data_IF_687865254930
#
_entry.id   IF_687865254930
#
_cell.length_a   1.000
_cell.length_b   1.000
_cell.length_c   1.000
_cell.angle_alpha   90.00
_cell.angle_beta   90.00
_cell.angle_gamma   90.00
#
_symmetry.space_group_name_H-M   'P 1'
#
loop_
_entity.id
_entity.type
_entity.pdbx_description
1 polymer ?
#
# COMPACT_ATOMS: atom_id res chain seq x y z
N UNK A 1 45.80 -0.54 -15.59
CA UNK A 1 44.70 -1.41 -15.17
C UNK A 1 43.57 -0.43 -13.85
N UNK A 2 44.04 1.11 -14.01
CA UNK A 2 43.21 1.96 -13.54
C UNK A 2 41.66 2.87 -14.85
N UNK A 3 41.88 2.20 -15.53
CA UNK A 3 41.29 2.54 -16.57
C UNK A 3 39.73 1.79 -16.63
N UNK A 4 39.61 0.65 -16.60
CA UNK A 4 38.81 -0.30 -16.29
C UNK A 4 37.83 -0.16 -15.50
N UNK A 5 38.90 0.25 -14.15
CA UNK A 5 37.59 0.21 -12.43
C UNK A 5 36.91 2.04 -12.72
N UNK A 6 37.31 2.70 -13.27
CA UNK A 6 36.55 4.33 -13.52
C UNK A 6 35.07 4.41 -13.91
N UNK A 7 35.06 3.58 -15.05
CA UNK A 7 34.26 3.26 -16.15
C UNK A 7 33.01 2.25 -15.43
N UNK A 8 33.47 1.47 -15.04
CA UNK A 8 32.75 0.60 -13.86
C UNK A 8 31.84 1.86 -13.14
N UNK A 9 32.47 2.27 -12.34
CA UNK A 9 31.85 3.67 -11.10
C UNK A 9 31.41 4.28 -11.95
N UNK A 10 31.56 5.10 -13.04
CA UNK A 10 30.48 5.77 -14.08
C UNK A 10 29.26 5.14 -14.71
N UNK A 11 29.24 4.19 -14.87
CA UNK A 11 28.42 3.03 -15.34
C UNK A 11 27.54 2.78 -13.82
N UNK A 12 28.06 2.38 -13.12
CA UNK A 12 27.49 1.72 -11.46
C UNK A 12 26.62 3.68 -11.35
N UNK A 13 27.26 4.98 -11.52
CA UNK A 13 26.60 6.67 -11.13
C UNK A 13 25.67 6.65 -12.36
N UNK A 14 25.52 6.02 -13.38
CA UNK A 14 24.25 6.31 -14.45
C UNK A 14 23.17 4.94 -14.30
N UNK A 15 22.78 4.21 -12.98
CA UNK A 15 21.98 3.93 -13.57
C UNK A 15 20.81 5.07 -13.62
N UNK A 16 20.02 5.00 -14.92
CA UNK A 16 19.31 6.17 -15.73
C UNK A 16 18.32 6.51 -14.53
N UNK A 17 17.79 7.21 -14.21
CA UNK A 17 17.14 7.52 -13.03
C UNK A 17 15.68 7.00 -13.58
N UNK A 18 15.11 6.40 -13.04
CA UNK A 18 13.75 5.93 -13.64
C UNK A 18 12.85 6.93 -12.99
N UNK A 19 12.10 7.59 -14.15
CA UNK A 19 11.07 8.71 -14.34
C UNK A 19 10.07 8.21 -13.22
N UNK A 20 9.61 9.51 -12.44
CA UNK A 20 8.20 9.08 -11.73
C UNK A 20 7.18 8.23 -12.99
N UNK A 21 7.15 8.94 -13.98
CA UNK A 21 6.33 8.00 -15.15
C UNK A 21 6.42 6.60 -15.05
N UNK A 22 6.91 6.11 -15.50
CA UNK A 22 7.66 4.66 -15.66
C UNK A 22 7.81 3.84 -14.61
N UNK A 23 7.82 4.57 -13.24
CA UNK A 23 7.28 3.86 -12.12
C UNK A 23 5.85 3.80 -12.34
N UNK A 24 4.55 4.56 -12.62
CA UNK A 24 3.90 4.14 -12.10
C UNK A 24 2.93 3.55 -13.29
N UNK A 25 3.75 3.47 -14.53
CA UNK A 25 3.87 1.83 -15.32
C UNK A 25 4.29 0.86 -15.27
N UNK A 26 5.55 0.90 -13.85
CA UNK A 26 5.37 -0.29 -13.71
C UNK A 26 4.82 -0.87 -12.65
N UNK A 27 4.42 0.19 -11.84
CA UNK A 27 3.06 0.30 -10.77
C UNK A 27 1.75 -0.72 -11.74
N UNK A 28 1.89 -0.61 -12.40
CA UNK A 28 0.21 -0.50 -13.43
C UNK A 28 0.51 -2.03 -14.37
N UNK A 29 1.61 -2.24 -14.22
CA UNK A 29 2.26 -3.66 -15.22
C UNK A 29 1.19 -4.96 -14.91
N UNK A 30 0.45 -5.31 -15.76
CA UNK A 30 -0.66 -6.13 -16.32
C UNK A 30 0.60 -7.68 -15.09
N UNK A 31 1.39 -7.81 -15.51
CA UNK A 31 1.38 -9.09 -14.39
C UNK A 31 2.75 -8.36 -13.21
N UNK A 32 2.27 -7.31 -12.62
CA UNK A 32 2.26 -7.20 -11.20
C UNK A 32 2.10 -7.54 -9.97
N UNK A 33 3.23 -8.39 -9.30
CA UNK A 33 2.16 -9.35 -8.50
C UNK A 33 1.08 -8.69 -7.34
N UNK A 34 0.35 -9.28 -7.06
CA UNK A 34 -1.37 -8.32 -6.92
C UNK A 34 -1.22 -9.09 -5.14
N UNK A 35 -2.04 -8.44 -4.15
CA UNK A 35 -2.19 -8.88 -2.61
C UNK A 35 -2.09 -10.54 -2.56
N UNK A 36 -3.15 -11.30 -3.56
CA UNK A 36 -3.06 -12.26 -3.21
C UNK A 36 -2.04 -13.28 -3.57
N UNK A 37 -1.10 -13.01 -4.20
CA UNK A 37 -0.10 -13.50 -4.93
C UNK A 37 1.40 -13.32 -3.55
N UNK A 38 1.21 -12.15 -3.05
CA UNK A 38 2.08 -11.53 -1.66
C UNK A 38 1.68 -12.90 -0.52
N UNK A 39 0.32 -13.06 -0.23
CA UNK A 39 -0.51 -13.96 0.45
C UNK A 39 0.59 -15.30 0.61
N UNK A 40 -0.02 -15.74 -0.90
CA UNK A 40 0.42 -17.17 -1.20
C UNK A 40 1.84 -17.69 -1.11
N UNK A 41 3.19 -16.04 -1.32
CA UNK A 41 4.20 -16.60 -1.40
C UNK A 41 4.87 -16.58 -0.17
N UNK A 42 4.37 -15.23 0.83
CA UNK A 42 4.74 -14.54 2.29
C UNK A 42 4.16 -15.60 3.41
N UNK A 43 2.80 -15.80 3.06
CA UNK A 43 2.33 -15.97 4.69
C UNK A 43 1.78 -17.46 4.04
N UNK A 44 1.41 -18.18 5.25
CA UNK A 44 1.50 -19.34 5.99
C UNK A 44 -0.23 -19.77 6.59
N UNK A 45 -0.70 -20.78 6.48
CA UNK A 45 -2.01 -21.12 6.71
C UNK A 45 -3.18 -19.90 7.08
N UNK A 46 -3.28 -19.15 5.41
CA UNK A 46 -4.38 -18.14 5.60
C UNK A 46 -5.89 -19.14 4.92
N UNK A 47 -5.92 -18.15 6.60
CA UNK A 47 -8.12 -18.60 6.40
C UNK A 47 -8.90 -16.91 6.24
N UNK A 48 -8.76 -16.64 4.86
CA UNK A 48 -10.03 -15.74 4.31
C UNK A 48 -11.47 -15.22 5.17
N UNK A 49 -11.56 -14.46 5.27
CA UNK A 49 -12.60 -13.70 6.47
C UNK A 49 -13.89 -12.67 5.88
N UNK A 50 -14.71 -13.03 5.16
CA UNK A 50 -15.54 -12.19 4.27
C UNK A 50 -16.69 -11.40 5.52
N UNK A 51 -17.23 -10.78 4.32
CA UNK A 51 -18.23 -9.41 5.06
C UNK A 51 -18.30 -8.75 6.05
N UNK A 52 -18.81 -7.44 5.87
CA UNK A 52 -18.79 -6.39 7.00
C UNK A 52 -19.86 -6.74 8.21
N UNK A 53 -20.57 -7.70 8.25
CA UNK A 53 -22.14 -8.07 8.61
C UNK A 53 -22.95 -6.69 8.58
N UNK A 54 -22.85 -5.80 7.52
CA UNK A 54 -23.73 -4.79 7.61
C UNK A 54 -24.45 -4.87 5.79
N UNK A 55 -23.77 -4.96 4.70
CA UNK A 55 -24.39 -4.75 3.85
C UNK A 55 -23.76 -5.85 3.07
N UNK A 56 -22.32 -5.97 2.94
CA UNK A 56 -21.82 -7.59 1.80
C UNK A 56 -20.25 -7.77 2.24
N UNK A 57 -19.63 -8.66 1.51
CA UNK A 57 -18.63 -8.94 1.30
C UNK A 57 -18.01 -8.11 0.01
N UNK A 58 -17.13 -7.43 0.10
CA UNK A 58 -16.15 -6.54 -1.29
C UNK A 58 -15.15 -7.27 -1.85
N UNK A 59 -15.26 -7.93 -2.85
CA UNK A 59 -14.50 -8.41 -3.47
C UNK A 59 -12.86 -8.04 -3.39
N UNK A 60 -13.18 -6.53 -3.43
CA UNK A 60 -12.06 -5.19 -4.34
C UNK A 60 -10.77 -5.54 -2.58
N UNK A 61 -11.72 -6.19 -1.92
CA UNK A 61 -10.80 -5.95 -0.31
C UNK A 61 -10.64 -7.10 0.29
N UNK A 62 -10.03 -7.94 -0.08
CA UNK A 62 -10.22 -9.47 0.89
C UNK A 62 -8.95 -9.51 1.74
N UNK A 63 -9.30 -10.36 2.92
CA UNK A 63 -8.23 -10.40 3.79
C UNK A 63 -8.54 -11.58 4.93
N UNK A 64 -7.84 -11.92 6.20
CA UNK A 64 -8.04 -12.37 6.88
C UNK A 64 -7.06 -13.27 7.67
N UNK A 65 -6.77 -14.22 8.22
CA UNK A 65 -5.63 -14.69 9.34
C UNK A 65 -4.85 -15.19 8.55
N UNK A 66 -3.66 -15.29 9.39
CA UNK A 66 -2.89 -16.20 8.17
C UNK A 66 -1.20 -15.89 9.36
N UNK A 67 -0.09 -16.76 8.97
CA UNK A 67 0.73 -16.59 9.75
C UNK A 67 2.44 -16.13 8.98
N UNK A 68 3.08 -15.34 9.66
CA UNK A 68 4.63 -15.19 8.31
C UNK A 68 5.25 -15.51 9.62
N UNK A 69 6.37 -16.28 9.30
CA UNK A 69 7.07 -17.07 10.33
C UNK A 69 7.02 -17.39 11.13
N UNK A 70 5.94 -17.97 11.45
CA UNK A 70 5.44 -18.89 12.48
C UNK A 70 4.34 -17.83 13.85
N UNK A 71 4.74 -16.29 13.20
CA UNK A 71 4.14 -15.14 13.64
C UNK A 71 2.76 -15.13 13.22
N UNK A 72 1.42 -14.80 14.19
CA UNK A 72 -0.04 -14.85 14.03
C UNK A 72 -0.08 -13.57 13.40
N UNK A 73 -0.88 -13.17 12.41
CA UNK A 73 -1.00 -12.10 12.20
C UNK A 73 -2.72 -12.12 11.10
N UNK A 74 -3.12 -10.89 11.28
CA UNK A 74 -4.10 -10.74 9.97
C UNK A 74 -3.57 -9.65 8.87
N UNK A 75 -3.86 -10.26 7.96
CA UNK A 75 -3.46 -9.90 6.60
C UNK A 75 -4.76 -9.01 5.47
N UNK A 76 -4.63 -8.13 5.29
CA UNK A 76 -5.73 -7.53 4.89
C UNK A 76 -5.22 -6.30 3.54
N UNK A 77 -5.61 -6.68 2.68
CA UNK A 77 -5.70 -5.55 1.17
C UNK A 77 -6.27 -5.51 -0.02
N UNK A 78 -5.83 -4.71 -0.63
CA UNK A 78 -6.95 -4.65 -2.11
C UNK A 78 -6.33 -5.46 -3.18
N UNK A 79 -7.45 -6.26 -3.65
CA UNK A 79 -6.85 -7.55 -4.77
C UNK A 79 -7.78 -6.77 -6.43
N UNK A 80 -6.81 -6.41 -7.29
CA UNK A 80 -7.62 -6.41 -8.37
C UNK A 80 -8.21 -7.05 -9.14
N UNK A 81 -8.06 -8.75 -9.07
CA UNK A 81 -7.96 -9.73 -10.41
C UNK A 81 -7.68 -9.08 -11.53
N UNK A 82 -7.32 -10.94 -12.06
CA UNK A 82 -6.04 -11.09 -13.22
C UNK A 82 -6.96 -11.01 -14.04
N UNK A 83 -8.14 -11.67 -14.27
CA UNK A 83 -8.73 -11.88 -15.38
C UNK A 83 -10.00 -11.25 -15.77
N UNK A 84 -10.48 -10.91 -16.65
CA UNK A 84 -11.99 -10.19 -16.83
C UNK A 84 -12.89 -10.27 -16.26
N UNK A 85 -13.22 -11.44 -15.85
CA UNK A 85 -14.52 -11.91 -15.04
C UNK A 85 -13.80 -11.32 -13.40
N UNK A 86 -12.47 -11.63 -12.85
CA UNK A 86 -12.08 -11.58 -11.69
C UNK A 86 -12.04 -10.16 -11.66
N UNK A 87 -11.40 -9.16 -12.19
CA UNK A 87 -11.71 -7.65 -12.31
C UNK A 87 -12.86 -6.97 -12.15
N UNK A 88 -13.81 -7.57 -12.76
CA UNK A 88 -15.34 -7.07 -12.90
C UNK A 88 -15.64 -7.45 -11.32
N UNK A 89 -15.46 -8.83 -10.57
CA UNK A 89 -15.91 -9.34 -9.39
C UNK A 89 -15.17 -8.19 -8.60
N UNK A 90 -13.97 -7.77 -8.77
CA UNK A 90 -13.19 -6.89 -7.52
C UNK A 90 -12.86 -5.42 -8.04
N UNK A 91 -13.74 -4.64 -8.57
CA UNK A 91 -14.04 -3.82 -9.14
C UNK A 91 -12.57 -2.79 -9.28
N UNK A 92 -12.00 -3.67 -10.25
CA UNK A 92 -10.51 -3.57 -10.75
C UNK A 92 -9.43 -3.15 -9.14
N UNK A 93 -9.98 -3.54 -8.26
CA UNK A 93 -9.42 -2.79 -6.72
C UNK A 93 -10.05 -1.83 -5.97
N UNK A 94 -10.93 -1.38 -6.95
CA UNK A 94 -11.58 -0.03 -5.90
C UNK A 94 -12.29 -0.69 -4.81
N UNK A 95 -12.25 -0.65 -3.44
CA UNK A 95 -13.13 -0.82 -2.69
C UNK A 95 -14.21 0.04 -2.41
N UNK A 96 -15.52 -0.43 -2.13
CA UNK A 96 -16.78 0.26 -2.31
C UNK A 96 -16.61 0.67 -0.53
N UNK A 97 -17.75 1.40 0.43
CA UNK A 97 -18.00 1.23 1.64
C UNK A 97 -17.47 0.14 2.79
N UNK A 98 -18.56 -1.41 2.19
CA UNK A 98 -18.45 -2.69 2.96
C UNK A 98 -17.12 -2.89 3.06
N UNK A 99 -16.07 -2.66 2.04
CA UNK A 99 -14.55 -3.01 2.27
C UNK A 99 -13.80 -2.81 3.10
N UNK A 100 -14.46 -0.93 3.60
CA UNK A 100 -13.98 -0.45 4.27
C UNK A 100 -13.93 -1.06 5.65
N UNK A 101 -15.45 -1.31 5.83
CA UNK A 101 -15.93 -1.50 7.22
C UNK A 101 -15.84 -3.01 7.33
N UNK A 102 -15.42 -3.93 6.29
CA UNK A 102 -14.97 -5.77 6.99
C UNK A 102 -13.44 -5.59 7.30
N UNK A 103 -12.58 -4.45 6.57
CA UNK A 103 -11.43 -3.91 7.00
C UNK A 103 -10.85 -3.90 8.36
N UNK A 104 -11.94 -3.02 8.53
CA UNK A 104 -11.91 -2.64 10.07
C UNK A 104 -12.31 -3.62 11.11
N UNK A 105 -13.19 -4.60 10.57
CA UNK A 105 -13.80 -5.49 11.05
C UNK A 105 -12.62 -6.61 11.67
N UNK A 106 -12.10 -7.07 10.55
CA UNK A 106 -10.79 -7.43 10.84
C UNK A 106 -9.66 -6.72 11.79
N UNK A 107 -9.38 -5.65 11.57
CA UNK A 107 -8.12 -4.82 12.36
C UNK A 107 -8.98 -5.08 12.96
N UNK A 108 -9.97 -4.22 13.63
CA UNK A 108 -10.40 -4.96 15.68
C UNK A 108 -10.68 -6.27 15.98
N UNK A 109 -11.04 -7.40 15.16
CA UNK A 109 -10.50 -9.00 15.65
C UNK A 109 -9.10 -8.82 15.49
N UNK A 110 -8.25 -8.37 15.08
CA UNK A 110 -7.16 -9.01 15.31
C UNK A 110 -6.35 -8.01 16.23
N UNK A 111 -6.43 -7.00 17.07
CA UNK A 111 -6.72 -5.97 18.64
C UNK A 111 -7.06 -7.20 19.70
N UNK A 112 -8.31 -7.60 18.86
CA UNK A 112 -8.91 -8.42 20.30
C UNK A 112 -8.28 -9.77 20.46
N UNK A 113 -7.49 -9.61 19.80
CA UNK A 113 -6.52 -11.63 19.92
C UNK A 113 -4.88 -10.88 19.73
N UNK A 114 -4.59 -9.61 19.80
CA UNK A 114 -2.99 -9.32 20.22
C UNK A 114 -2.30 -9.71 18.82
N UNK A 115 -2.74 -9.90 17.89
CA UNK A 115 -2.02 -10.36 16.85
C UNK A 115 -1.61 -9.11 16.09
N UNK A 116 -0.41 -8.75 15.52
CA UNK A 116 -0.25 -7.98 14.22
C UNK A 116 -1.37 -7.57 13.15
N UNK A 117 -1.26 -6.87 12.45
CA UNK A 117 -2.27 -6.67 11.25
C UNK A 117 -0.84 -6.16 9.77
N UNK A 118 -0.85 -6.74 8.82
CA UNK A 118 -0.52 -6.41 7.63
C UNK A 118 -1.37 -5.91 6.73
N UNK A 119 -1.19 -4.36 6.02
CA UNK A 119 -1.97 -4.04 5.45
C UNK A 119 -1.52 -3.79 3.55
N UNK A 120 -2.07 -4.34 2.75
CA UNK A 120 -1.19 -4.57 1.57
C UNK A 120 -2.05 -3.62 0.78
N UNK A 121 -1.87 -2.77 -0.24
CA UNK A 121 -2.28 -1.22 -0.36
C UNK A 121 -2.07 -1.97 -2.07
N UNK A 122 -3.16 -1.77 -2.89
CA UNK A 122 -2.71 -1.82 -4.44
C UNK A 122 -3.96 -0.86 -5.22
N UNK A 123 -4.59 0.35 -5.23
CA UNK A 123 -5.78 0.09 -5.38
C UNK A 123 -5.59 2.11 -6.46
N UNK A 124 -6.09 1.75 -7.43
CA UNK A 124 -6.54 3.28 -8.38
C UNK A 124 -6.77 4.29 -7.43
N UNK A 125 -7.70 3.73 -6.76
CA UNK A 125 -8.71 4.33 -5.42
C UNK A 125 -9.66 3.99 -4.89
N UNK A 126 -10.99 4.63 -4.04
CA UNK A 126 -12.13 4.33 -3.90
C UNK A 126 -13.18 3.57 -4.90
N UNK A 127 -13.92 3.03 -4.81
CA UNK A 127 -15.17 3.06 -6.08
C UNK A 127 -15.83 4.64 -6.28
N UNK A 128 -15.90 4.99 -7.03
CA UNK A 128 -16.58 6.46 -7.09
C UNK A 128 -17.78 5.97 -7.87
N UNK A 129 -18.60 5.48 -7.49
CA UNK A 129 -19.82 4.82 -7.80
C UNK A 129 -21.17 5.03 -6.93
N UNK A 130 -22.60 5.58 -7.98
CA UNK A 130 -23.66 5.99 -7.02
C UNK A 130 -24.08 5.39 -5.57
N UNK A 131 -23.63 4.28 -5.86
CA UNK A 131 -23.65 2.75 -4.70
C UNK A 131 -23.14 3.09 -3.54
N UNK A 132 -21.75 3.52 -4.23
CA UNK A 132 -21.19 3.82 -3.06
C UNK A 132 -21.42 5.31 -2.10
N UNK A 133 -21.99 6.22 -2.85
CA UNK A 133 -22.06 7.35 -2.43
C UNK A 133 -23.52 7.04 -1.14
N UNK A 134 -24.22 6.17 -1.46
CA UNK A 134 -25.55 6.15 -1.24
C UNK A 134 -25.47 5.43 0.33
N UNK A 135 -23.86 4.67 0.20
CA UNK A 135 -23.57 3.53 1.33
C UNK A 135 -23.04 4.28 2.00
N UNK A 136 -22.22 5.86 1.61
CA UNK A 136 -21.63 6.28 2.22
C UNK A 136 -20.02 5.78 2.32
N UNK A 137 -19.37 5.98 1.50
CA UNK A 137 -17.99 5.67 1.12
C UNK A 137 -16.99 6.58 1.94
N UNK A 138 -17.28 8.02 2.02
CA UNK A 138 -16.34 8.88 2.86
C UNK A 138 -16.53 8.71 3.98
N UNK A 139 -17.89 8.10 4.69
CA UNK A 139 -17.76 7.74 5.82
C UNK A 139 -16.73 6.75 6.77
N UNK A 140 -17.15 5.65 5.59
CA UNK A 140 -16.29 4.49 5.63
C UNK A 140 -14.91 4.51 5.71
N UNK A 141 -14.41 5.49 4.50
CA UNK A 141 -12.72 5.85 4.90
C UNK A 141 -12.21 6.52 6.28
N UNK A 142 -13.08 7.92 6.15
CA UNK A 142 -13.05 8.93 7.42
C UNK A 142 -12.77 7.90 8.90
N UNK A 143 -14.08 6.97 9.26
CA UNK A 143 -14.06 6.14 10.29
C UNK A 143 -12.68 5.06 10.45
N UNK A 144 -12.58 4.80 9.23
CA UNK A 144 -11.11 3.56 9.49
C UNK A 144 -10.03 4.51 9.72
N UNK A 145 -9.66 5.63 9.28
CA UNK A 145 -8.81 6.52 9.84
C UNK A 145 -8.89 6.90 10.76
N UNK A 146 -9.88 7.20 11.45
CA UNK A 146 -9.83 7.49 13.57
C UNK A 146 -9.55 5.98 13.59
N UNK A 147 -10.27 4.85 13.93
CA UNK A 147 -10.38 4.04 14.49
C UNK A 147 -8.65 3.24 14.22
N UNK A 148 -7.92 3.46 13.22
CA UNK A 148 -7.03 2.48 13.08
C UNK A 148 -5.83 4.15 13.62
N UNK A 149 -6.02 4.60 13.65
CA UNK A 149 -4.94 5.70 15.13
C UNK A 149 -4.73 4.95 16.23
N UNK A 150 -5.64 4.72 16.55
CA UNK A 150 -5.83 4.51 18.28
C UNK A 150 -5.79 2.63 18.06
N UNK A 151 -5.91 1.96 17.31
CA UNK A 151 -5.60 0.40 17.50
C UNK A 151 -4.40 -0.22 18.29
N UNK A 152 -5.16 -0.52 19.20
CA UNK A 152 -4.19 -1.20 20.38
C UNK A 152 -3.17 -2.39 19.86
N UNK A 153 -2.66 -2.91 18.53
CA UNK A 153 -2.03 -3.79 17.91
C UNK A 153 -0.87 -3.39 17.06
N UNK A 154 0.11 -3.70 16.88
CA UNK A 154 1.24 -3.38 15.67
C UNK A 154 0.41 -3.51 14.29
N UNK A 155 0.25 -2.41 13.86
CA UNK A 155 0.44 -1.98 11.87
C UNK A 155 1.00 -1.96 11.26
N UNK A 156 1.35 -2.72 10.11
CA UNK A 156 2.26 -2.22 9.05
C UNK A 156 1.17 -2.37 7.42
N UNK A 157 1.63 -0.93 7.09
CA UNK A 157 0.78 -0.64 5.53
C UNK A 157 1.63 -0.86 4.44
N UNK A 158 2.14 -1.45 3.68
CA UNK A 158 2.76 -2.05 2.65
C UNK A 158 2.33 -1.15 1.02
N UNK A 159 2.48 -0.34 0.06
CA UNK A 159 2.42 -0.30 -1.11
C UNK A 159 2.79 -1.21 -2.01
N UNK A 160 2.02 -1.91 -2.69
CA UNK A 160 2.61 -2.61 -3.49
C UNK A 160 2.33 -2.96 -4.93
N UNK A 161 1.50 -1.77 -5.20
CA UNK A 161 1.38 -1.59 -6.88
C UNK A 161 0.85 0.38 -6.58
N UNK A 162 -0.39 0.36 -7.03
CA UNK A 162 -0.98 1.61 -7.02
C UNK A 162 -1.59 1.96 -5.73
N UNK A 163 -1.23 3.45 -4.82
CA UNK A 163 -1.58 4.17 -3.26
C UNK A 163 -2.39 5.26 -4.03
N UNK A 164 -3.85 4.74 -4.15
CA UNK A 164 -4.86 5.73 -5.12
C UNK A 164 -5.78 6.43 -3.25
N UNK A 165 -5.19 7.54 -3.63
CA UNK A 165 -5.74 9.29 -2.75
C UNK A 165 -6.37 8.04 -1.30
N UNK A 166 -7.62 8.81 -0.79
CA UNK A 166 -8.15 8.17 0.49
C UNK A 166 -8.48 6.97 0.50
N UNK A 167 -8.85 5.97 -0.72
CA UNK A 167 -9.34 4.98 -1.00
C UNK A 167 -7.85 3.82 -0.38
N UNK A 168 -6.76 4.45 -0.87
CA UNK A 168 -5.59 3.81 0.22
C UNK A 168 -5.49 4.09 1.48
N UNK A 169 -5.35 5.01 1.77
CA UNK A 169 -5.45 5.88 3.01
C UNK A 169 -6.25 4.87 4.12
N UNK A 170 -7.17 4.63 3.33
CA UNK A 170 -8.39 3.87 4.21
C UNK A 170 -7.95 2.62 5.14
N UNK A 171 -7.19 1.88 4.45
CA UNK A 171 -5.78 0.91 5.45
C UNK A 171 -4.69 1.39 5.30
N UNK A 172 -4.09 2.93 5.40
CA UNK A 172 -2.92 2.59 5.50
C UNK A 172 -2.13 3.93 6.62
N UNK A 173 -3.52 3.84 7.40
CA UNK A 173 -2.83 4.56 8.94
C UNK A 173 -1.52 3.18 9.60
N UNK A 174 -0.56 3.42 9.60
CA UNK A 174 0.10 2.20 10.40
C UNK A 174 1.20 2.62 11.21
N UNK A 175 1.73 2.32 11.54
CA UNK A 175 2.75 2.05 12.70
C UNK A 175 3.77 2.02 11.61
N UNK A 176 4.19 1.49 10.76
CA UNK A 176 5.15 1.55 9.64
C UNK A 176 4.32 1.55 8.12
N UNK A 177 4.89 2.18 7.62
CA UNK A 177 4.35 2.48 5.96
C UNK A 177 5.85 1.94 5.18
N UNK A 178 5.45 0.71 4.44
CA UNK A 178 6.56 0.42 3.18
C UNK A 178 5.96 0.67 1.96
N UNK A 179 6.98 1.09 0.73
CA UNK A 179 6.38 0.80 -0.61
C UNK A 179 7.45 -0.32 -1.55
N UNK A 180 7.16 -0.38 -2.24
CA UNK A 180 8.16 -1.14 -3.41
C UNK A 180 8.53 -0.01 -3.69
N UNK A 181 9.41 -0.66 -4.70
CA UNK A 181 10.09 0.42 -5.04
C UNK A 181 9.89 1.20 -6.35
N UNK A 182 9.21 0.27 -7.22
CA UNK A 182 7.88 0.76 -8.21
C UNK A 182 6.43 0.95 -8.17
N UNK A 183 6.05 0.92 -7.16
CA UNK A 183 5.19 1.68 -6.33
C UNK A 183 4.98 3.47 -6.23
N UNK A 184 3.64 3.98 -6.36
CA UNK A 184 3.25 4.96 -6.04
C UNK A 184 2.23 4.85 -5.22
N UNK A 185 2.36 6.24 -4.45
CA UNK A 185 1.12 6.96 -3.48
C UNK A 185 0.84 8.44 -3.75
N UNK A 186 -0.20 8.58 -3.95
CA UNK A 186 -0.40 10.07 -4.27
C UNK A 186 -1.92 10.23 -3.78
N UNK A 187 -1.98 11.64 -3.57
CA UNK A 187 -3.66 12.14 -3.57
C UNK A 187 -4.98 11.86 -4.42
N UNK A 188 -3.59 11.85 -5.86
CA UNK A 188 -5.16 12.37 -6.94
C UNK A 188 -4.08 10.95 -7.99
N UNK A 189 -4.69 10.39 -8.96
CA UNK A 189 -4.11 9.97 -9.95
C UNK A 189 -3.19 10.81 -10.89
N UNK A 190 -2.05 10.77 -11.61
CA UNK A 190 -1.40 11.19 -12.60
C UNK A 190 -2.05 12.29 -13.30
N UNK A 191 -3.45 11.32 -14.03
CA UNK A 191 -4.15 11.46 -14.88
C UNK A 191 -4.94 12.81 -14.74
N UNK A 192 -5.50 12.78 -13.47
CA UNK A 192 -6.64 13.65 -12.64
C UNK A 192 -5.97 15.29 -12.64
N UNK A 193 -4.92 14.92 -12.11
CA UNK A 193 -3.84 16.02 -11.76
C UNK A 193 -3.54 16.76 -13.08
N UNK A 194 -3.11 16.10 -13.93
CA UNK A 194 -3.34 16.80 -14.95
C UNK A 194 -4.52 16.98 -16.42
N UNK A 195 -5.59 16.20 -15.98
CA UNK A 195 -6.54 17.15 -16.47
C UNK A 195 -7.02 18.46 -15.93
N UNK A 196 -7.14 18.64 -14.68
CA UNK A 196 -7.94 19.50 -13.83
C UNK A 196 -6.09 20.85 -14.58
N UNK A 197 -4.66 20.75 -13.46
CA UNK A 197 -4.03 21.82 -13.79
C UNK A 197 -3.35 21.86 -14.93
N UNK A 198 -3.49 21.14 -16.37
CA UNK A 198 -3.13 21.72 -17.64
C UNK A 198 -4.44 21.44 -18.76
N UNK A 199 -5.22 20.93 -18.06
CA UNK A 199 -6.79 21.00 -18.75
C UNK A 199 -6.02 19.50 -20.07
N UNK A 200 -5.27 19.04 -20.13
CA UNK A 200 -5.05 18.18 -20.86
C UNK A 200 -4.38 16.23 -19.90
N UNK A 201 -4.70 15.46 -20.34
CA UNK A 201 -4.58 14.14 -19.69
C UNK A 201 -2.91 13.78 -19.98
N UNK A 202 -2.81 14.23 -21.38
CA UNK A 202 -1.10 14.19 -21.99
C UNK A 202 0.07 14.36 -21.05
N UNK A 203 -0.63 15.62 -20.58
CA UNK A 203 0.68 15.80 -19.29
C UNK A 203 0.47 15.08 -18.02
N UNK A 204 -0.02 13.83 -18.15
CA UNK A 204 0.08 13.34 -16.50
C UNK A 204 1.53 12.28 -16.40
N UNK A 205 2.55 12.32 -17.08
CA UNK A 205 3.97 12.71 -16.70
C UNK A 205 4.30 13.61 -16.13
N UNK A 206 4.04 14.88 -16.62
CA UNK A 206 4.53 15.88 -16.22
C UNK A 206 4.04 16.15 -14.29
N UNK A 207 2.57 16.26 -14.58
CA UNK A 207 2.17 15.83 -13.45
C UNK A 207 2.39 14.80 -12.28
N UNK A 208 2.93 13.48 -12.73
CA UNK A 208 2.99 12.44 -11.83
C UNK A 208 4.68 13.11 -11.30
N UNK A 209 5.64 13.51 -12.08
CA UNK A 209 6.96 14.37 -11.60
C UNK A 209 6.44 15.55 -10.97
N UNK A 210 5.58 16.32 -10.56
CA UNK A 210 5.33 17.28 -10.38
C UNK A 210 4.89 17.21 -8.59
N UNK A 211 3.65 15.98 -8.52
CA UNK A 211 3.33 15.52 -7.12
C UNK A 211 4.31 14.60 -6.41
N UNK A 212 5.63 14.23 -7.03
CA UNK A 212 6.61 13.09 -6.30
C UNK A 212 6.02 12.25 -5.46
N UNK A 213 5.45 11.52 -6.19
CA UNK A 213 4.40 10.27 -5.95
C UNK A 213 5.71 8.86 -5.92
N UNK A 214 6.61 8.81 -6.05
CA UNK A 214 7.76 7.84 -6.13
C UNK A 214 7.95 7.70 -4.47
N UNK A 215 8.67 6.04 -4.27
CA UNK A 215 8.95 5.77 -2.75
C UNK A 215 9.59 6.33 -2.06
N UNK A 216 10.88 7.39 -2.94
CA UNK A 216 12.21 7.08 -2.66
C UNK A 216 12.28 8.94 -2.38
N UNK A 217 11.07 9.77 -3.23
CA UNK A 217 10.51 10.74 -2.85
C UNK A 217 9.99 11.26 -1.54
N UNK A 218 8.79 10.18 -1.26
CA UNK A 218 8.17 9.67 -0.21
C UNK A 218 8.47 10.03 0.96
N UNK A 219 9.67 8.98 0.99
CA UNK A 219 10.69 8.42 2.17
C UNK A 219 11.38 9.37 2.37
N UNK A 220 11.83 10.42 1.99
CA UNK A 220 12.76 11.83 1.79
C UNK A 220 11.57 13.40 2.67
N UNK A 221 10.23 12.71 2.25
CA UNK A 221 9.76 13.59 2.95
C UNK A 221 8.92 12.89 4.00
N UNK A 222 9.07 12.11 4.68
CA UNK A 222 8.93 11.21 6.44
C UNK A 222 7.72 10.73 6.24
N UNK A 223 6.75 10.80 4.84
CA UNK A 223 5.92 9.93 4.78
C UNK A 223 5.81 8.60 4.97
N UNK A 224 6.72 7.91 4.54
CA UNK A 224 7.04 6.55 4.50
C UNK A 224 8.46 6.14 5.34
N UNK A 225 8.34 5.12 5.34
CA UNK A 225 9.57 4.88 6.55
C UNK A 225 10.97 4.05 5.60
N UNK A 226 10.21 2.73 4.98
CA UNK A 226 10.89 1.69 4.03
C UNK A 226 10.71 1.48 2.68
N UNK A 227 12.09 1.80 1.77
CA UNK A 227 11.60 1.82 0.38
C UNK A 227 11.55 -0.14 0.16
N UNK A 228 11.04 -0.82 0.02
CA UNK A 228 11.25 -2.17 -0.47
C UNK A 228 11.40 -2.61 -1.90
N UNK A 229 12.92 -2.83 -2.25
CA UNK A 229 13.45 -3.21 -3.50
C UNK A 229 12.91 -4.16 -4.33
N UNK A 230 12.96 -3.60 -5.53
CA UNK A 230 12.52 -4.59 -6.71
C UNK A 230 13.59 -4.99 -7.58
N UNK A 231 13.16 -6.21 -8.10
CA UNK A 231 14.04 -6.55 -9.32
C UNK A 231 14.64 -5.44 -10.50
N UNK A 232 15.60 -5.42 -10.94
CA UNK A 232 16.00 -3.96 -11.97
C UNK A 232 15.03 -3.39 -13.13
N UNK A 233 13.59 -4.60 -13.58
CA UNK A 233 13.10 -4.09 -14.33
C UNK A 233 11.10 -4.57 -14.16
N UNK A 234 11.35 -3.96 -12.48
CA UNK A 234 9.91 -4.51 -11.66
C UNK A 234 9.70 -5.79 -10.50
N UNK A 235 9.24 -5.66 -9.45
CA UNK A 235 8.42 -6.53 -9.24
C UNK A 235 8.04 -8.08 -10.09
N UNK A 236 7.58 -7.84 -11.12
CA UNK A 236 7.31 -9.09 -12.26
C UNK A 236 7.99 -9.49 -12.86
N UNK A 237 9.27 -9.49 -12.78
CA UNK A 237 10.46 -9.96 -13.29
C UNK A 237 11.24 -11.13 -12.79
N UNK A 238 10.90 -10.86 -11.21
CA UNK A 238 10.87 -12.08 -10.17
C UNK A 238 10.59 -12.17 -8.96
N UNK A 239 8.57 -12.89 -8.85
CA UNK A 239 8.30 -12.27 -8.47
C UNK A 239 8.62 -13.24 -6.63
N UNK A 240 9.87 -14.34 -7.18
CA UNK A 240 9.88 -15.25 -5.89
C UNK A 240 11.08 -14.36 -5.36
N UNK A 241 12.00 -13.61 -6.05
CA UNK A 241 12.85 -12.54 -5.41
C UNK A 241 12.20 -11.13 -4.48
N UNK A 242 11.26 -10.93 -5.18
CA UNK A 242 10.43 -9.66 -4.60
C UNK A 242 9.59 -9.96 -3.75
N UNK A 243 8.87 -11.28 -3.29
CA UNK A 243 8.07 -11.59 -2.32
C UNK A 243 8.89 -12.25 -1.19
N UNK A 244 9.88 -12.41 -1.35
CA UNK A 244 11.08 -12.81 -0.04
C UNK A 244 11.29 -11.44 0.10
N UNK A 245 11.71 -10.45 -0.32
CA UNK A 245 12.23 -8.66 0.05
C UNK A 245 11.15 -8.31 0.52
N UNK A 246 9.88 -7.99 0.66
CA UNK A 246 8.83 -7.87 0.69
C UNK A 246 8.49 -8.47 2.43
N UNK A 247 8.90 -10.15 2.45
CA UNK A 247 8.42 -10.93 3.70
C UNK A 247 9.41 -10.17 4.66
N UNK A 248 10.50 -10.33 4.00
CA UNK A 248 11.96 -10.22 5.26
C UNK A 248 11.95 -8.43 5.71
N UNK A 249 11.00 -7.77 4.69
CA UNK A 249 10.44 -6.37 4.84
C UNK A 249 10.18 -5.87 6.22
N UNK A 250 8.66 -6.74 5.97
CA UNK A 250 7.60 -7.26 6.87
C UNK A 250 8.06 -7.49 8.08
N UNK A 251 8.70 -8.92 8.46
CA UNK A 251 9.00 -9.40 9.47
C UNK A 251 10.27 -8.76 10.26
N UNK A 252 10.61 -8.14 9.94
CA UNK A 252 11.94 -7.20 10.39
C UNK A 252 11.25 -5.81 11.07
N UNK A 253 10.30 -5.24 10.22
CA UNK A 253 9.24 -4.12 11.44
C UNK A 253 8.09 -4.93 12.31
N UNK A 254 7.34 -6.11 11.81
CA UNK A 254 6.87 -6.59 12.70
C UNK A 254 7.54 -6.84 14.03
N UNK A 255 9.01 -7.68 13.91
CA UNK A 255 9.88 -7.89 14.93
C UNK A 255 10.24 -6.98 16.05
N UNK A 256 10.43 -5.24 15.26
CA UNK A 256 11.00 -4.21 16.03
C UNK A 256 9.36 -4.42 17.11
N UNK A 257 8.11 -3.49 16.02
CA UNK A 257 7.12 -3.33 17.05
C UNK A 257 6.59 -4.64 17.82
N UNK A 258 6.63 -5.41 18.07
CA UNK A 258 6.31 -6.59 19.21
C UNK A 258 7.27 -6.76 20.31
N UNK A 259 8.24 -5.55 20.00
CA UNK A 259 9.23 -5.57 21.57
C UNK A 259 9.07 -3.87 21.84
N UNK A 260 7.58 -3.24 21.39
CA UNK A 260 7.56 -2.21 22.28
C UNK A 260 6.50 -2.16 23.01
N UNK A 261 6.27 -1.34 24.45
CA UNK A 261 5.39 -1.15 24.88
C UNK A 261 4.28 -0.69 23.78
N UNK A 262 2.56 -1.02 24.17
CA UNK A 262 1.58 -0.42 23.43
C UNK A 262 1.57 0.89 23.26
N UNK A 263 1.92 1.57 24.67
CA UNK A 263 1.69 3.32 25.11
C UNK A 263 2.60 3.98 24.27
N UNK A 264 3.97 3.37 24.09
CA UNK A 264 4.78 4.31 23.34
C UNK A 264 4.63 3.92 21.90
N UNK A 265 4.79 2.83 21.45
CA UNK A 265 3.58 2.34 19.97
C UNK A 265 2.48 3.71 19.56
N UNK A 266 1.64 3.77 20.47
CA UNK A 266 0.17 4.29 19.84
C UNK A 266 1.02 6.00 19.48
N UNK A 267 1.84 6.13 21.09
CA UNK A 267 2.50 7.62 20.91
C UNK A 267 3.09 7.93 19.84
N UNK A 268 4.11 6.87 19.04
CA UNK A 268 4.91 7.02 17.92
C UNK A 268 4.07 6.92 16.57
N UNK A 269 2.82 6.17 16.78
CA UNK A 269 1.81 6.48 15.47
C UNK A 269 1.44 7.79 15.07
N UNK A 270 0.66 8.28 16.42
CA UNK A 270 0.23 9.74 16.72
C UNK A 270 0.80 10.71 16.10
N UNK A 271 2.44 10.75 16.48
CA UNK A 271 3.31 11.60 16.35
C UNK A 271 3.56 11.18 15.42
N UNK A 272 4.17 10.16 14.55
CA UNK A 272 3.83 10.29 12.97
C UNK A 272 2.90 11.05 11.80
N UNK A 273 1.91 10.84 12.46
CA UNK A 273 1.18 11.73 11.66
C UNK A 273 0.70 12.90 12.03
N UNK A 274 0.95 13.14 13.29
CA UNK A 274 0.98 15.06 13.44
C UNK A 274 1.96 15.39 12.89
N UNK A 275 3.27 15.21 12.72
CA UNK A 275 3.91 15.87 12.08
C UNK A 275 4.05 15.89 10.58
N UNK A 276 3.36 14.89 9.83
CA UNK A 276 3.47 15.38 8.49
C UNK A 276 2.37 16.90 8.00
N UNK A 277 3.47 17.38 7.18
CA UNK A 277 3.10 18.74 6.93
C UNK A 277 4.21 19.82 7.09
N UNK A 278 4.15 20.47 6.07
CA UNK A 278 5.14 21.74 6.45
C UNK A 278 4.21 23.42 6.38
N UNK A 279 4.51 23.95 7.18
CA UNK A 279 3.75 25.30 7.19
C UNK A 279 4.75 26.56 7.57
N UNK A 280 4.71 27.77 7.33
CA UNK A 280 5.51 29.06 7.83
C UNK A 280 4.78 29.11 8.97
N UNK A 281 5.64 29.29 10.07
CA UNK A 281 4.81 30.19 11.22
C UNK A 281 4.73 31.02 11.01
#
# INVERSE_FOLDING_TARGET
>A
MATKKTARKKIASKRAQISSWKRVELARHPKRPMMLDYVASCFEDFIEVHGDRHIGDDGAMPGGLARIDGIKCMVIGHEKGRETKDKLKRNFGCAGPEGYRKALRMMRMAEKFNIPIVSIIDTPGAYPGVEAEERNIAESIAFNLREMIMLKTPIIAVVIGEGGSGGALGIGIADRVLMMENSYYSVISPEGCAAILWKDRKYAPDAANAMKLDARSLKKFGVIDKVVKEPSHGAHTNPKSTSKNLKTAILDEIKILLNKPTDEMLEERYQKYRKIGEFIN
#
